data_IF_007096284295
#
_entry.id   IF_007096284295
#
_cell.length_a   1.000
_cell.length_b   1.000
_cell.length_c   1.000
_cell.angle_alpha   90.00
_cell.angle_beta   90.00
_cell.angle_gamma   90.00
#
_symmetry.space_group_name_H-M   'P 1'
#
loop_
_entity.id
_entity.type
_entity.pdbx_description
1 polymer ?
#
# COMPACT_ATOMS: atom_id res chain seq x y z
N UNK A 1 1.91 -16.18 -16.38
CA UNK A 1 0.62 -15.77 -15.59
C UNK A 1 -0.33 -15.19 -16.12
N UNK A 2 -1.47 -15.55 -16.04
CA UNK A 2 -2.76 -14.58 -17.20
C UNK A 2 -3.68 -14.33 -15.91
N UNK A 3 -4.24 -13.74 -15.78
CA UNK A 3 -5.36 -12.69 -14.88
C UNK A 3 -6.18 -11.75 -15.61
N UNK A 4 -7.31 -11.46 -14.71
CA UNK A 4 -8.33 -10.54 -15.45
C UNK A 4 -7.90 -8.74 -14.97
N UNK A 5 -8.17 -8.11 -15.85
CA UNK A 5 -8.48 -6.81 -15.62
C UNK A 5 -9.06 -6.31 -15.18
N UNK A 6 -8.48 -5.59 -13.57
CA UNK A 6 -9.19 -5.29 -12.93
C UNK A 6 -9.97 -3.89 -12.63
N UNK A 7 -11.50 -4.26 -12.54
CA UNK A 7 -12.27 -2.30 -12.34
C UNK A 7 -12.08 -1.92 -11.26
N UNK A 8 -10.74 -0.95 -10.97
CA UNK A 8 -10.74 0.35 -10.02
C UNK A 8 -11.91 0.44 -8.99
N UNK A 9 -12.02 0.74 -7.64
CA UNK A 9 -13.19 1.34 -7.27
C UNK A 9 -13.44 2.72 -7.82
N UNK A 10 -14.49 3.34 -7.62
CA UNK A 10 -14.54 5.24 -8.51
C UNK A 10 -13.85 6.04 -7.23
N UNK A 11 -13.15 5.51 -5.59
CA UNK A 11 -13.04 6.31 -5.19
C UNK A 11 -11.64 6.57 -5.44
N UNK A 12 -10.58 5.75 -5.87
CA UNK A 12 -9.34 5.67 -6.28
C UNK A 12 -8.95 5.95 -7.79
N UNK A 13 -10.17 6.36 -8.64
CA UNK A 13 -9.71 6.95 -9.57
C UNK A 13 -9.15 8.46 -9.52
N UNK A 14 -8.20 8.51 -10.02
CA UNK A 14 -6.97 9.73 -10.48
C UNK A 14 -6.48 10.46 -11.81
N UNK A 15 -7.61 9.72 -12.78
CA UNK A 15 -7.34 10.27 -14.44
C UNK A 15 -6.06 9.99 -14.53
N UNK A 16 -5.61 8.47 -14.04
CA UNK A 16 -4.42 7.87 -14.39
C UNK A 16 -4.87 6.48 -15.53
N UNK A 17 -3.94 6.15 -16.10
CA UNK A 17 -3.92 4.63 -16.91
C UNK A 17 -3.84 3.29 -16.06
N UNK A 18 -2.90 3.71 -14.44
CA UNK A 18 -2.28 2.31 -14.03
C UNK A 18 -3.53 1.94 -12.98
N UNK A 19 -4.02 0.32 -12.64
CA UNK A 19 -4.61 0.53 -11.33
C UNK A 19 -3.93 1.13 -10.08
N UNK A 20 -3.97 1.92 -9.16
CA UNK A 20 -3.82 2.13 -7.86
C UNK A 20 -3.56 1.12 -6.94
N UNK A 21 -2.46 0.68 -6.38
CA UNK A 21 -2.71 -0.09 -5.48
C UNK A 21 -1.87 0.08 -4.24
N UNK A 22 -2.32 -0.52 -3.16
CA UNK A 22 -1.55 -0.32 -1.82
C UNK A 22 -0.46 -1.02 -1.26
N UNK A 23 0.35 -0.89 -1.12
CA UNK A 23 1.20 -1.70 -0.33
C UNK A 23 1.62 -1.35 1.05
N UNK A 24 1.21 -2.70 1.65
CA UNK A 24 1.42 -3.25 2.96
C UNK A 24 2.32 -4.12 3.35
N UNK A 25 3.52 -3.77 4.36
CA UNK A 25 4.14 -4.78 4.87
C UNK A 25 3.76 -5.64 5.79
N UNK A 26 3.48 -7.06 6.01
CA UNK A 26 3.85 -7.75 7.02
C UNK A 26 4.80 -8.09 8.28
N UNK A 27 4.82 -8.56 8.98
CA UNK A 27 5.57 -9.71 9.68
C UNK A 27 4.74 -10.96 10.46
N UNK A 28 4.92 -12.07 9.91
CA UNK A 28 4.47 -13.28 11.17
C UNK A 28 5.34 -13.49 11.71
N UNK A 29 4.87 -13.38 13.50
CA UNK A 29 5.62 -13.88 14.23
C UNK A 29 5.82 -15.31 14.47
N UNK A 30 6.93 -15.94 15.64
CA UNK A 30 6.85 -16.82 16.08
C UNK A 30 5.32 -17.31 16.80
N UNK A 31 4.82 -16.81 16.92
CA UNK A 31 3.41 -17.41 18.08
C UNK A 31 2.33 -17.36 17.03
N UNK A 32 2.52 -17.11 15.51
CA UNK A 32 1.72 -17.21 14.75
C UNK A 32 0.82 -15.92 14.46
N UNK A 33 1.07 -14.52 14.94
CA UNK A 33 0.40 -13.60 14.83
C UNK A 33 0.94 -12.55 13.91
N UNK A 34 0.28 -12.17 13.00
CA UNK A 34 0.30 -11.01 12.12
C UNK A 34 0.71 -9.80 12.27
N UNK A 35 1.54 -9.16 12.20
CA UNK A 35 1.89 -7.45 12.83
C UNK A 35 1.85 -6.64 11.08
N UNK A 36 1.18 -5.98 11.35
CA UNK A 36 1.04 -5.27 9.45
C UNK A 36 1.98 -3.65 9.98
N UNK A 37 2.44 -3.34 9.26
CA UNK A 37 3.20 -2.12 8.81
C UNK A 37 3.63 -1.42 7.99
N UNK A 38 3.98 -0.14 7.93
CA UNK A 38 3.98 0.55 6.52
C UNK A 38 2.74 0.31 5.49
N UNK A 39 1.84 0.80 5.52
CA UNK A 39 0.55 0.96 4.42
C UNK A 39 0.63 2.50 3.63
N UNK A 40 0.99 2.29 2.51
CA UNK A 40 1.08 3.01 1.28
C UNK A 40 -0.11 3.14 0.28
N UNK A 41 -0.63 3.82 0.04
CA UNK A 41 -1.24 4.02 -1.28
C UNK A 41 -0.40 4.10 -2.20
N UNK A 42 0.00 3.62 -3.76
CA UNK A 42 0.58 4.26 -4.60
C UNK A 42 0.05 4.52 -5.94
N UNK A 43 0.06 5.65 -6.10
CA UNK A 43 -0.88 6.72 -7.30
C UNK A 43 -0.11 6.49 -8.71
N UNK A 44 -0.45 6.31 -9.55
CA UNK A 44 0.08 6.73 -10.98
C UNK A 44 0.00 8.13 -11.44
N UNK A 45 1.32 8.34 -12.19
CA UNK A 45 0.87 9.77 -12.95
C UNK A 45 1.09 9.72 -14.23
N UNK A 46 0.48 10.48 -15.29
CA UNK A 46 -0.01 10.22 -16.43
C UNK A 46 0.05 9.08 -17.31
N UNK A 47 1.13 8.59 -18.28
CA UNK A 47 0.34 7.57 -18.97
C UNK A 47 1.41 6.46 -18.71
N UNK A 48 1.79 5.90 -17.72
CA UNK A 48 2.62 5.27 -17.08
C UNK A 48 1.58 4.02 -16.59
N UNK A 49 1.69 2.61 -16.91
CA UNK A 49 0.68 1.56 -17.14
C UNK A 49 1.17 0.98 -15.66
N UNK A 50 2.05 2.07 -14.96
CA UNK A 50 2.38 0.98 -13.55
C UNK A 50 2.21 2.26 -12.70
N UNK A 51 2.01 2.08 -11.27
CA UNK A 51 1.34 3.19 -10.06
C UNK A 51 2.82 3.22 -9.49
N UNK A 52 3.99 2.27 -9.21
CA UNK A 52 4.81 2.41 -8.33
C UNK A 52 5.69 3.66 -8.43
N UNK A 53 6.09 4.31 -7.24
CA UNK A 53 7.15 5.45 -7.11
C UNK A 53 8.08 5.71 -8.14
N UNK A 54 8.86 4.29 -8.15
CA UNK A 54 10.73 4.26 -9.16
C UNK A 54 10.01 4.65 -10.51
N UNK A 55 8.54 4.57 -10.45
CA UNK A 55 8.35 4.81 -11.87
C UNK A 55 7.52 6.38 -12.34
N UNK A 56 7.69 7.18 -11.20
CA UNK A 56 7.10 8.16 -10.96
C UNK A 56 5.84 8.54 -10.58
N UNK A 57 5.26 7.54 -9.96
CA UNK A 57 4.20 7.90 -9.21
C UNK A 57 4.19 8.59 -7.84
N UNK A 58 3.34 8.70 -7.25
CA UNK A 58 3.12 9.28 -5.76
C UNK A 58 2.98 8.18 -4.36
N UNK A 59 3.41 7.97 -3.54
CA UNK A 59 2.89 7.56 -2.60
C UNK A 59 2.21 8.27 -1.54
N UNK A 60 1.70 7.76 -0.72
CA UNK A 60 0.13 8.47 0.19
C UNK A 60 0.99 7.78 1.10
N UNK A 61 1.36 7.57 2.40
CA UNK A 61 1.20 6.95 3.76
C UNK A 61 -0.38 6.85 4.08
N UNK A 62 -0.62 5.52 5.08
CA UNK A 62 -1.58 5.41 4.83
C UNK A 62 -1.58 5.13 6.91
N UNK A 63 -2.61 5.71 7.76
CA UNK A 63 -2.62 4.97 9.58
C UNK A 63 -2.97 3.62 8.79
N UNK A 64 -2.62 3.08 9.93
CA UNK A 64 -3.16 1.33 9.69
C UNK A 64 -4.00 1.08 10.66
N UNK A 65 -4.08 1.87 11.46
CA UNK A 65 -5.28 1.40 12.65
C UNK A 65 -6.77 2.17 12.00
N UNK A 66 -6.80 2.80 11.01
CA UNK A 66 -7.65 3.67 10.64
C UNK A 66 -7.88 3.59 9.14
N UNK A 67 -6.98 3.23 8.20
CA UNK A 67 -7.65 3.33 7.00
C UNK A 67 -7.58 4.40 6.32
N UNK A 68 -6.85 5.58 7.42
CA UNK A 68 -6.72 7.20 6.56
C UNK A 68 -5.29 7.34 6.13
N UNK A 69 -5.32 7.89 4.78
CA UNK A 69 -3.88 9.19 4.60
C UNK A 69 -3.12 9.84 5.55
N UNK A 70 -2.26 9.79 6.75
CA UNK A 70 -2.20 10.34 7.19
C UNK A 70 -1.35 11.57 7.60
N UNK A 71 -0.73 11.56 6.04
CA UNK A 71 0.20 12.66 5.70
C UNK A 71 0.15 12.93 4.20
N UNK A 72 1.24 14.37 3.72
CA UNK A 72 1.18 14.66 2.52
C UNK A 72 1.60 13.55 1.29
N UNK A 73 1.60 13.58 0.33
CA UNK A 73 2.38 12.37 -0.76
C UNK A 73 3.39 12.96 -0.76
N UNK A 74 3.97 12.03 -1.05
CA UNK A 74 5.94 12.13 -1.40
C UNK A 74 6.04 11.88 -2.82
N UNK A 75 6.77 12.33 -3.32
CA UNK A 75 7.09 12.50 -5.33
C UNK A 75 8.38 13.04 -5.72
N UNK A 76 8.74 12.68 -6.47
CA UNK A 76 10.21 13.49 -6.71
C UNK A 76 11.52 13.73 -5.55
N UNK A 77 11.29 12.84 -4.28
CA UNK A 77 12.22 12.82 -3.31
C UNK A 77 11.79 13.68 -1.81
N UNK A 78 10.57 14.37 -2.26
CA UNK A 78 9.86 15.47 -1.98
C UNK A 78 8.95 15.06 -0.97
N UNK A 79 8.39 15.59 -0.20
CA UNK A 79 7.09 15.26 0.86
C UNK A 79 6.40 17.05 0.56
N UNK A 80 5.05 16.73 -0.63
CA UNK A 80 4.67 17.73 -1.19
C UNK A 80 3.75 17.33 -2.10
N UNK A 81 2.46 17.06 -1.71
CA UNK A 81 1.67 16.86 -2.55
C UNK A 81 0.27 16.60 -1.55
N UNK A 82 -0.50 17.66 -1.04
CA UNK A 82 -2.00 17.70 -0.59
C UNK A 82 -2.56 17.77 -1.72
N UNK A 83 -2.35 17.55 -2.39
CA UNK A 83 -3.23 17.35 -3.95
C UNK A 83 -2.51 15.92 -4.79
N UNK A 84 -3.38 15.08 -5.31
CA UNK A 84 -2.67 14.44 -6.28
C UNK A 84 -2.58 14.96 -7.75
N UNK A 85 -1.22 15.40 -8.50
CA UNK A 85 -0.95 15.99 -9.46
C UNK A 85 -2.26 15.68 -10.84
N UNK A 86 -2.82 14.86 -10.56
CA UNK A 86 -3.66 14.75 -11.54
C UNK A 86 -5.60 14.39 -11.45
N UNK A 87 -5.55 15.15 -10.06
CA UNK A 87 -7.05 15.10 -9.88
C UNK A 87 -6.88 16.49 -8.37
N UNK A 88 -8.27 17.06 -8.24
CA UNK A 88 -8.11 18.03 -6.84
C UNK A 88 -8.31 17.32 -5.66
N UNK A 89 -8.28 15.84 -5.39
CA UNK A 89 -8.44 15.35 -4.11
C UNK A 89 -7.54 15.94 -2.86
N UNK A 90 -7.99 16.01 -2.26
CA UNK A 90 -7.22 16.55 -0.88
C UNK A 90 -6.63 14.82 -0.13
N UNK A 91 -5.74 14.28 -0.33
CA UNK A 91 -5.04 13.26 -0.13
C UNK A 91 -5.29 12.94 1.89
N UNK A 92 -4.40 13.97 2.48
CA UNK A 92 -4.29 14.08 3.92
C UNK A 92 -5.68 13.88 4.28
N UNK A 93 -6.07 12.95 5.25
CA UNK A 93 -7.59 12.92 5.48
C UNK A 93 -8.53 11.67 4.77
N UNK A 94 -7.79 11.21 3.58
CA UNK A 94 -8.81 10.27 2.60
C UNK A 94 -8.84 9.13 3.15
N UNK A 95 -10.15 8.48 3.20
CA UNK A 95 -10.30 7.36 3.95
C UNK A 95 -9.84 6.45 2.71
N UNK A 96 -9.27 4.98 2.82
CA UNK A 96 -9.32 4.27 1.98
C UNK A 96 -10.73 3.26 1.73
N UNK A 97 -11.26 2.91 1.08
CA UNK A 97 -12.27 2.40 1.02
C UNK A 97 -11.78 0.90 1.41
N UNK A 98 -12.98 0.09 2.05
CA UNK A 98 -12.83 -1.49 2.36
C UNK A 98 -11.53 -1.78 2.98
N UNK A 99 -10.73 -0.45 4.35
CA UNK A 99 -9.80 -0.96 4.49
C UNK A 99 -10.18 -2.25 6.04
N UNK A 100 -10.88 -1.82 6.43
CA UNK A 100 -10.89 -3.38 6.92
C UNK A 100 -10.59 -4.82 6.39
N UNK A 101 -10.93 -4.77 5.03
CA UNK A 101 -11.69 -6.29 4.28
C UNK A 101 -9.46 -6.47 3.69
N UNK A 102 -9.20 -5.12 3.92
CA UNK A 102 -7.50 -5.10 2.60
C UNK A 102 -6.35 -5.69 4.25
N UNK A 103 -7.01 -5.32 5.34
CA UNK A 103 -6.35 -5.71 6.60
C UNK A 103 -6.94 -7.31 6.75
N UNK A 104 -7.58 -8.02 6.54
CA UNK A 104 -8.28 -9.21 6.90
C UNK A 104 -7.73 -10.00 5.54
N UNK A 105 -8.22 -9.70 4.45
CA UNK A 105 -7.24 -10.28 3.40
C UNK A 105 -5.48 -10.46 3.45
N UNK A 106 -5.11 -9.71 4.04
CA UNK A 106 -3.25 -9.74 3.86
C UNK A 106 -2.80 -10.65 4.88
N UNK A 107 -3.64 -10.34 6.41
CA UNK A 107 -4.06 -11.46 7.39
C UNK A 107 -3.64 -12.74 7.38
N UNK A 108 -4.79 -13.25 6.88
CA UNK A 108 -4.87 -14.44 6.48
C UNK A 108 -4.38 -15.39 5.26
N UNK A 109 -3.99 -13.98 4.47
CA UNK A 109 -2.68 -14.04 3.49
C UNK A 109 -1.37 -14.96 3.88
N UNK A 110 -0.79 -13.92 4.82
CA UNK A 110 0.43 -14.04 5.75
C UNK A 110 0.12 -15.36 6.49
N UNK A 111 -0.86 -15.77 7.21
CA UNK A 111 -0.94 -17.20 7.48
C UNK A 111 -0.74 -18.28 6.93
N UNK A 112 -0.95 -18.63 5.73
CA UNK A 112 -1.25 -19.55 4.45
C UNK A 112 0.54 -19.51 4.18
N UNK A 113 1.45 -18.69 4.40
CA UNK A 113 2.85 -18.32 4.32
C UNK A 113 3.62 -18.55 5.55
N UNK A 114 3.73 -19.60 6.27
CA UNK A 114 4.14 -19.53 7.35
C UNK A 114 5.92 -19.71 7.44
N UNK A 115 6.33 -19.86 6.65
CA UNK A 115 7.74 -19.79 6.23
C UNK A 115 8.46 -18.41 5.23
N UNK A 116 7.15 -17.63 5.09
CA UNK A 116 7.52 -16.71 4.08
C UNK A 116 7.54 -15.36 5.42
N UNK A 117 8.20 -15.38 6.39
CA UNK A 117 7.25 -14.70 7.23
C UNK A 117 7.74 -13.12 7.08
N UNK A 118 8.50 -12.43 6.00
CA UNK A 118 8.16 -10.61 5.90
C UNK A 118 8.04 -10.96 4.51
N UNK A 119 6.20 -10.01 4.05
CA UNK A 119 5.85 -9.71 3.02
C UNK A 119 5.12 -8.98 2.73
N UNK A 120 5.83 -7.55 1.27
CA UNK A 120 5.24 -6.53 1.27
C UNK A 120 4.19 -7.06 -0.06
N UNK A 121 2.98 -6.79 0.58
CA UNK A 121 1.34 -7.13 -0.64
C UNK A 121 0.90 -6.01 -1.40
N UNK A 122 0.88 -6.23 -2.36
CA UNK A 122 0.27 -5.15 -3.44
C UNK A 122 -1.33 -5.18 -3.77
N UNK A 123 -2.17 -4.46 -3.11
CA UNK A 123 -3.39 -4.90 -3.17
C UNK A 123 -4.28 -4.03 -3.99
N UNK A 124 -5.25 -4.70 -4.84
CA UNK A 124 -6.64 -3.35 -5.61
C UNK A 124 -7.62 -3.32 -4.85
N UNK A 125 -7.80 -2.50 -4.79
CA UNK A 125 -9.62 -2.03 -3.86
C UNK A 125 -10.52 -1.52 -5.44
N UNK A 126 -11.13 -2.83 -5.46
CA UNK A 126 -12.54 -2.60 -7.14
C UNK A 126 -13.35 -2.20 -6.56
N UNK A 127 -14.30 -2.12 -7.61
CA UNK A 127 -15.79 -1.33 -6.98
C UNK A 127 -16.91 -2.63 -6.19
N UNK A 128 -16.20 -4.22 -6.24
CA UNK A 128 -17.30 -4.98 -5.40
C UNK A 128 -16.13 -5.26 -3.91
N UNK A 129 -14.76 -4.35 -3.63
CA UNK A 129 -14.22 -5.41 -2.43
C UNK A 129 -12.08 -4.82 -2.80
N UNK A 130 -11.52 -6.08 -2.10
CA UNK A 130 -9.66 -5.86 -2.53
C UNK A 130 -9.58 -7.55 -3.03
N UNK A 131 -8.59 -6.82 -3.90
CA UNK A 131 -7.95 -7.58 -4.86
C UNK A 131 -6.56 -7.98 -4.39
N UNK A 132 -6.38 -8.91 -4.42
CA UNK A 132 -4.45 -9.27 -4.01
C UNK A 132 -3.76 -9.72 -4.63
N UNK A 133 -3.10 -8.32 -5.47
CA UNK A 133 -2.34 -8.35 -6.76
C UNK A 133 -0.95 -9.72 -7.04
N UNK A 134 -0.46 -9.15 -5.47
CA UNK A 134 0.82 -9.79 -5.60
C UNK A 134 1.39 -9.90 -4.18
N UNK A 135 2.30 -10.95 -3.57
CA UNK A 135 3.22 -11.09 -2.71
C UNK A 135 4.21 -11.01 -2.86
N UNK A 136 5.24 -9.83 -2.33
CA UNK A 136 6.71 -9.27 -2.47
C UNK A 136 7.46 -9.89 -0.98
N UNK A 137 8.04 -11.24 -1.48
CA UNK A 137 8.96 -12.41 -0.17
C UNK A 137 10.44 -11.18 0.49
N UNK A 138 10.65 -9.70 -0.59
CA UNK A 138 11.99 -8.87 -0.43
C UNK A 138 11.59 -7.58 -1.19
N UNK A 139 10.36 -7.06 -0.36
CA UNK A 139 9.97 -5.84 -0.57
C UNK A 139 10.96 -4.91 -1.16
N UNK A 140 10.77 -3.51 -2.01
CA UNK A 140 11.59 -2.54 -2.39
C UNK A 140 11.78 -1.74 -0.66
N UNK A 141 12.55 -1.55 -0.31
CA UNK A 141 12.98 -0.64 0.83
C UNK A 141 12.87 0.65 0.72
N UNK A 142 12.18 1.54 -0.12
CA UNK A 142 11.88 2.70 -0.56
C UNK A 142 11.34 3.31 0.42
N UNK A 143 10.01 2.72 0.22
CA UNK A 143 8.60 2.76 0.76
C UNK A 143 8.95 2.58 2.66
N UNK A 144 9.62 1.75 2.86
CA UNK A 144 9.78 1.95 4.37
C UNK A 144 10.69 2.64 5.31
N UNK A 145 11.36 3.32 3.89
CA UNK A 145 12.60 4.16 4.82
C UNK A 145 12.17 5.23 4.87
N UNK A 146 11.48 5.50 3.70
CA UNK A 146 10.75 7.44 3.37
C UNK A 146 9.65 7.87 4.07
N UNK A 147 8.66 7.01 3.68
CA UNK A 147 7.50 7.42 4.25
C UNK A 147 6.58 7.20 5.19
N UNK A 148 6.57 8.26 6.03
CA UNK A 148 5.68 8.16 7.66
C UNK A 148 6.73 7.72 8.14
N UNK A 149 6.61 6.49 9.22
CA UNK A 149 7.44 6.65 10.66
C UNK A 149 8.92 5.81 10.33
N UNK A 150 10.05 6.10 10.46
CA UNK A 150 11.36 5.52 10.60
C UNK A 150 11.66 4.62 11.60
N UNK A 151 12.70 3.91 11.05
CA UNK A 151 13.43 2.96 12.11
C UNK A 151 12.92 1.59 12.70
N UNK A 152 12.22 0.98 11.90
CA UNK A 152 11.34 -0.09 11.68
C UNK A 152 11.52 -1.36 12.45
N UNK A 153 13.29 -1.46 12.09
CA UNK A 153 13.86 -2.79 13.12
C UNK A 153 13.57 -2.54 14.29
N UNK A 154 13.64 -1.38 15.27
CA UNK A 154 13.46 -1.51 16.69
C UNK A 154 12.43 -1.95 16.88
N UNK A 155 11.03 -1.44 16.00
CA UNK A 155 9.70 -1.91 16.25
C UNK A 155 9.48 -2.87 16.29
N UNK A 156 9.95 -3.74 15.26
CA UNK A 156 9.75 -5.30 14.98
C UNK A 156 10.59 -6.42 15.47
N UNK A 157 11.54 -5.93 15.84
CA UNK A 157 12.53 -6.76 16.55
C UNK A 157 11.87 -7.97 17.84
N UNK A 158 11.11 -7.37 18.44
CA UNK A 158 10.38 -7.83 19.33
C UNK A 158 9.69 -8.74 18.68
N UNK A 159 9.49 -9.01 17.59
CA UNK A 159 8.22 -10.23 17.00
C UNK A 159 9.15 -10.99 15.96
N UNK A 160 10.64 -10.94 16.30
CA UNK A 160 11.50 -12.04 15.45
C UNK A 160 11.98 -13.24 16.46
#
# INVERSE_FOLDING_TARGET
MIEECLVQHPALFFSNVSVNTIRVNSLLDKEGNVHLFKAVLRVGIGDSVVDNYNAGGVEYPIDIETGIISSLGFHDNKLQCIYHPLSDKVMPGFNIPYWDKVVFCITEASKQLPLCRFVGWDIAITKDGVELIEGNHNPGYVSMEYFGEIGWYGNLKKYL
#
